data_IF_212743656130
#
_entry.id   IF_212743656130
#
_cell.length_a   1.000
_cell.length_b   1.000
_cell.length_c   1.000
_cell.angle_alpha   90.00
_cell.angle_beta   90.00
_cell.angle_gamma   90.00
#
_symmetry.space_group_name_H-M   'P 1'
#
loop_
_entity.id
_entity.type
_entity.pdbx_description
1 polymer ?
#
# COMPACT_ATOMS: atom_id res chain seq x y z
N UNK A 1 -10.03 -5.62 -18.66
CA UNK A 1 -8.76 -7.05 -18.38
C UNK A 1 -8.61 -6.36 -17.15
N UNK A 2 -8.66 -7.79 -16.08
CA UNK A 2 -8.25 -7.36 -14.98
C UNK A 2 -6.18 -7.52 -15.33
N UNK A 3 -5.56 -6.40 -14.08
CA UNK A 3 -3.65 -6.49 -13.89
C UNK A 3 -4.29 -7.37 -12.77
N UNK A 4 -2.93 -8.25 -13.10
CA UNK A 4 -2.97 -9.08 -11.41
C UNK A 4 -1.94 -8.81 -10.69
N UNK A 5 -1.28 -7.05 -11.00
CA UNK A 5 -0.44 -6.75 -10.00
C UNK A 5 -0.99 -5.75 -8.76
N UNK A 6 0.05 -6.03 -8.27
CA UNK A 6 -0.44 -5.33 -6.49
C UNK A 6 0.51 -4.54 -6.28
N UNK A 7 -0.14 -3.66 -5.78
CA UNK A 7 0.96 -2.26 -5.28
C UNK A 7 0.34 -1.70 -3.91
N UNK A 8 1.72 -1.09 -3.69
CA UNK A 8 1.69 -1.01 -1.64
C UNK A 8 1.11 0.74 -1.96
N UNK A 9 0.62 1.27 -1.45
CA UNK A 9 1.00 3.54 -1.31
C UNK A 9 0.72 3.37 -0.17
N UNK A 10 2.01 4.28 0.51
CA UNK A 10 1.98 4.79 1.81
C UNK A 10 1.28 6.41 1.37
N UNK A 11 0.28 6.67 2.71
CA UNK A 11 -0.34 8.05 2.54
C UNK A 11 -0.88 8.43 1.22
N UNK A 12 -1.69 6.95 1.33
CA UNK A 12 -2.17 7.13 0.46
C UNK A 12 -3.97 7.69 0.65
N UNK A 13 -3.95 8.52 1.99
CA UNK A 13 -5.26 8.43 2.11
C UNK A 13 -5.95 10.14 1.53
N UNK A 14 -4.57 11.02 1.12
CA UNK A 14 -4.50 12.65 1.18
C UNK A 14 -3.63 13.25 0.13
N UNK A 15 -4.06 13.97 -0.40
CA UNK A 15 -2.96 14.20 -1.47
C UNK A 15 -2.65 13.81 -2.69
N UNK A 16 -1.27 13.49 -3.04
CA UNK A 16 -0.57 13.10 -4.08
C UNK A 16 -0.73 11.32 -4.01
N UNK A 17 -0.79 11.07 -2.54
CA UNK A 17 -0.67 9.68 -2.65
C UNK A 17 -2.14 9.16 -2.30
N UNK A 18 -3.24 9.45 -2.74
CA UNK A 18 -4.49 9.17 -3.15
C UNK A 18 -4.76 9.79 -4.66
N UNK A 19 -4.37 10.75 -4.81
CA UNK A 19 -4.48 10.37 -6.46
C UNK A 19 -3.31 9.28 -6.91
N UNK A 20 -2.27 8.81 -6.52
CA UNK A 20 -1.59 7.86 -7.19
C UNK A 20 -2.23 6.45 -7.05
N UNK A 21 -2.69 6.23 -5.92
CA UNK A 21 -3.54 4.97 -5.45
C UNK A 21 -4.32 4.94 -6.36
N UNK A 22 -5.61 6.14 -6.63
CA UNK A 22 -6.76 5.93 -7.32
C UNK A 22 -6.47 5.71 -8.88
N UNK A 23 -5.18 6.12 -9.29
CA UNK A 23 -4.91 6.05 -10.75
C UNK A 23 -4.33 4.42 -10.97
N UNK A 24 -3.53 3.75 -9.52
CA UNK A 24 -3.30 2.66 -9.75
C UNK A 24 -4.64 1.42 -9.82
N UNK A 25 -5.23 2.05 -8.90
CA UNK A 25 -6.67 1.13 -8.79
C UNK A 25 -7.09 1.50 -10.61
N UNK A 26 -7.36 2.42 -11.12
CA UNK A 26 -8.23 2.26 -12.18
C UNK A 26 -7.43 1.70 -13.32
N UNK A 27 -5.81 1.24 -13.42
CA UNK A 27 -5.17 0.30 -14.09
C UNK A 27 -6.04 -0.51 -14.25
N UNK A 28 -6.37 -1.45 -12.85
CA UNK A 28 -6.73 -2.78 -12.66
C UNK A 28 -6.08 -3.27 -11.64
N UNK A 29 -5.01 -2.68 -10.71
CA UNK A 29 -4.16 -2.64 -10.31
C UNK A 29 -4.62 -3.08 -8.62
N UNK A 30 -4.37 -3.80 -7.65
CA UNK A 30 -5.15 -4.11 -6.61
C UNK A 30 -3.94 -3.15 -5.69
N UNK A 31 -4.82 -2.43 -5.17
CA UNK A 31 -3.92 -1.06 -4.38
C UNK A 31 -4.14 -1.55 -2.97
N UNK A 32 -3.14 -1.61 -1.99
CA UNK A 32 -2.94 -1.77 -0.81
C UNK A 32 -2.58 -0.07 -0.13
N UNK A 33 -2.97 0.37 0.95
CA UNK A 33 -3.19 1.55 1.03
C UNK A 33 -2.88 1.43 2.49
N UNK A 34 -1.50 2.06 3.19
CA UNK A 34 -1.21 1.87 4.42
C UNK A 34 -0.74 3.21 4.89
N UNK A 35 -1.78 3.22 6.06
CA UNK A 35 -1.62 4.89 7.16
C UNK A 35 -2.23 4.86 8.42
N UNK A 36 -2.03 5.46 9.19
CA UNK A 36 -2.23 5.36 10.92
C UNK A 36 -4.13 5.89 10.74
N UNK A 37 -4.31 5.73 9.45
CA UNK A 37 -6.43 6.20 9.68
C UNK A 37 -6.88 5.31 10.24
N UNK A 38 -8.33 5.35 10.74
CA UNK A 38 -8.95 4.47 10.90
C UNK A 38 -9.98 3.40 9.67
N UNK A 39 -9.78 4.42 8.99
CA UNK A 39 -10.79 4.27 7.53
C UNK A 39 -9.78 4.22 6.19
N UNK A 40 -10.08 3.63 5.30
CA UNK A 40 -9.19 4.16 3.56
C UNK A 40 -9.95 4.65 3.08
N UNK A 41 -10.13 4.79 2.02
CA UNK A 41 -10.28 5.45 0.94
C UNK A 41 -11.19 4.15 0.16
N UNK A 42 -12.30 4.50 -0.61
CA UNK A 42 -13.16 3.44 -1.31
C UNK A 42 -12.46 2.93 -2.41
N UNK A 43 -12.35 1.94 -3.18
CA UNK A 43 -11.51 1.26 -3.72
C UNK A 43 -10.28 0.80 -3.58
N UNK A 44 -9.77 1.56 -2.60
CA UNK A 44 -8.45 0.87 -1.75
C UNK A 44 -8.65 -0.22 -1.01
N UNK A 45 -7.50 -1.13 -0.77
CA UNK A 45 -7.31 -1.94 0.25
C UNK A 45 -7.09 -0.77 1.43
N UNK A 46 -7.18 -0.81 2.90
CA UNK A 46 -7.08 -0.49 3.48
C UNK A 46 -6.15 -1.09 5.05
N UNK A 47 -5.21 -0.84 5.40
CA UNK A 47 -4.01 -1.74 6.38
C UNK A 47 -3.73 -0.30 7.29
N UNK A 48 -4.23 -0.22 8.50
CA UNK A 48 -4.35 0.48 9.67
C UNK A 48 -2.53 0.31 10.09
N UNK A 49 -1.69 0.86 9.86
CA UNK A 49 -0.31 1.05 10.57
C UNK A 49 0.93 2.38 10.52
N UNK A 50 1.50 2.25 11.59
CA UNK A 50 2.05 3.33 11.39
C UNK A 50 3.53 3.00 10.60
N UNK A 51 3.48 4.36 9.78
CA UNK A 51 4.41 3.51 8.27
C UNK A 51 5.41 4.20 9.08
N UNK A 52 6.14 4.72 10.24
CA UNK A 52 7.36 5.18 11.23
C UNK A 52 7.82 3.60 11.81
N UNK A 53 7.30 2.95 12.14
CA UNK A 53 6.82 1.29 13.23
C UNK A 53 7.21 0.11 12.08
N UNK A 54 8.19 0.07 11.87
CA UNK A 54 8.81 -0.60 11.12
C UNK A 54 8.52 -2.42 11.36
N UNK A 55 8.20 -2.81 12.62
CA UNK A 55 7.25 -3.78 12.82
C UNK A 55 5.86 -3.74 12.24
N UNK A 56 5.07 -3.02 12.53
CA UNK A 56 3.95 -2.67 11.76
C UNK A 56 4.13 -2.71 10.66
N UNK A 57 4.62 -1.63 9.56
CA UNK A 57 5.24 -2.27 8.22
C UNK A 57 5.55 -3.61 7.83
N UNK A 58 6.08 -4.34 8.10
CA UNK A 58 6.66 -5.66 8.45
C UNK A 58 5.20 -6.84 8.59
N UNK A 59 4.53 -6.71 9.32
CA UNK A 59 2.94 -7.20 9.41
C UNK A 59 2.04 -6.86 8.36
N UNK A 60 2.38 -5.53 8.20
CA UNK A 60 1.46 -5.24 6.37
C UNK A 60 1.36 -5.94 5.99
N UNK A 61 3.26 -5.98 5.17
CA UNK A 61 3.57 -6.46 4.02
C UNK A 61 3.44 -7.76 4.17
N UNK A 62 3.74 -8.70 5.28
CA UNK A 62 3.34 -10.25 5.60
C UNK A 62 1.70 -10.43 4.98
N UNK A 63 0.97 -9.62 5.95
CA UNK A 63 -0.74 -9.94 5.49
C UNK A 63 -1.11 -9.52 3.99
N UNK A 64 -0.06 -8.90 3.24
CA UNK A 64 -0.75 -8.30 1.96
C UNK A 64 -0.05 -9.78 1.14
N UNK A 65 1.17 -10.09 1.44
CA UNK A 65 1.57 -11.12 0.56
C UNK A 65 0.66 -12.40 0.97
N UNK A 66 0.25 -12.77 2.03
CA UNK A 66 -0.52 -13.68 2.55
C UNK A 66 -1.92 -13.54 1.75
N UNK A 67 -2.50 -12.41 1.55
CA UNK A 67 -3.70 -12.26 0.96
C UNK A 67 -3.56 -12.14 -0.78
N UNK A 68 -2.68 -11.91 -1.31
CA UNK A 68 -2.22 -11.69 -2.38
C UNK A 68 -1.73 -12.26 -3.05
N UNK A 69 -0.40 -12.76 -2.56
CA UNK A 69 0.89 -13.58 -3.11
C UNK A 69 1.96 -13.40 -3.64
N UNK A 70 1.83 -11.73 -3.85
CA UNK A 70 2.96 -11.22 -4.35
C UNK A 70 2.74 -9.26 -4.44
N UNK A 71 3.59 -8.74 -4.34
CA UNK A 71 3.54 -6.82 -4.36
C UNK A 71 4.87 -6.70 -5.68
N UNK A 72 4.15 -6.12 -6.15
CA UNK A 72 4.57 -5.63 -7.86
C UNK A 72 5.17 -3.95 -7.68
N UNK A 73 4.66 -3.48 -6.79
CA UNK A 73 4.86 -1.68 -6.48
C UNK A 73 4.73 -1.07 -4.95
N UNK A 74 5.61 -0.33 -4.89
CA UNK A 74 5.56 0.25 -3.78
C UNK A 74 5.99 1.94 -3.74
N UNK A 75 4.99 2.14 -3.81
CA UNK A 75 4.82 3.78 -4.11
C UNK A 75 5.18 4.48 -2.45
N UNK A 76 5.87 5.29 -1.94
CA UNK A 76 6.39 5.73 -0.34
C UNK A 76 6.13 6.87 -0.29
N UNK A 77 5.11 7.77 -0.08
CA UNK A 77 4.40 8.82 0.07
C UNK A 77 4.67 9.52 1.50
N UNK A 78 4.69 8.57 1.93
CA UNK A 78 5.11 9.11 3.66
C UNK A 78 6.25 9.79 3.68
N UNK A 79 7.58 9.45 2.71
CA UNK A 79 9.07 10.14 2.84
C UNK A 79 9.76 9.36 3.95
N UNK A 80 9.59 8.03 4.16
CA UNK A 80 10.21 7.31 5.08
C UNK A 80 10.70 5.99 4.94
N UNK A 81 11.77 5.82 5.32
CA UNK A 81 12.94 4.35 4.51
C UNK A 81 12.10 3.01 4.81
N UNK A 82 12.17 2.29 3.73
CA UNK A 82 11.31 0.77 4.21
C UNK A 82 12.68 -0.04 3.65
N UNK A 83 12.98 -0.55 4.72
CA UNK A 83 14.38 -1.14 5.05
C UNK A 83 14.11 -2.62 4.69
N UNK A 84 14.14 -3.51 3.66
CA UNK A 84 14.87 -4.93 4.19
C UNK A 84 13.45 -5.92 3.91
N UNK A 85 12.44 -4.76 4.45
CA UNK A 85 10.98 -5.35 5.01
C UNK A 85 10.67 -6.35 3.10
N UNK A 86 10.83 -5.68 2.29
CA UNK A 86 10.22 -5.46 0.67
C UNK A 86 11.44 -5.57 -0.19
N UNK A 87 10.84 -7.07 -0.22
CA UNK A 87 11.82 -7.17 -1.63
C UNK A 87 11.09 -8.10 -2.59
N UNK A 88 11.23 -7.81 -4.33
CA UNK A 88 10.91 -8.28 -5.31
C UNK A 88 10.95 -9.32 -5.62
#
# INVERSE_FOLDING_TARGET
MNNDKVAIVTGGTSGIGKATALALQKTGCTVYELSRRAEGVEGLRHISADVTDEAAVNAAVAQIVAEAGHIDLLVNNAGFGISGAIEF
#
